data_IF_365398854218
#
_entry.id   IF_365398854218
#
_cell.length_a   1.000
_cell.length_b   1.000
_cell.length_c   1.000
_cell.angle_alpha   90.00
_cell.angle_beta   90.00
_cell.angle_gamma   90.00
#
_symmetry.space_group_name_H-M   'P 1'
#
loop_
_entity.id
_entity.type
_entity.pdbx_description
1 polymer ?
#
# COMPACT_ATOMS: atom_id res chain seq x y z
N UNK A 1 -29.84 7.01 -6.94
CA UNK A 1 -28.53 6.41 -5.86
C UNK A 1 -28.28 7.58 -4.92
N UNK A 2 -28.51 6.44 -3.74
CA UNK A 2 -27.97 7.19 -2.52
C UNK A 2 -26.30 7.82 -2.62
N UNK A 3 -26.36 8.92 -1.64
CA UNK A 3 -24.76 8.66 -1.54
C UNK A 3 -23.22 8.23 -1.24
N UNK A 4 -24.22 7.15 -0.47
CA UNK A 4 -23.24 6.31 -0.24
C UNK A 4 -22.77 5.11 -1.26
N UNK A 5 -23.91 4.97 -1.95
CA UNK A 5 -24.14 3.89 -3.42
C UNK A 5 -23.35 4.53 -3.92
N UNK A 6 -22.79 5.49 -4.05
CA UNK A 6 -21.92 6.40 -5.09
C UNK A 6 -20.89 6.51 -4.57
N UNK A 7 -20.31 6.48 -3.27
CA UNK A 7 -19.12 6.12 -2.84
C UNK A 7 -18.60 4.94 -3.00
N UNK A 8 -19.36 3.77 -2.55
CA UNK A 8 -18.91 2.45 -2.60
C UNK A 8 -18.57 1.86 -4.09
N UNK A 9 -19.57 2.64 -5.09
CA UNK A 9 -19.21 2.31 -6.68
C UNK A 9 -18.01 2.84 -7.03
N UNK A 10 -17.90 4.22 -7.00
CA UNK A 10 -16.88 5.09 -6.97
C UNK A 10 -15.06 4.16 -6.30
N UNK A 11 -15.27 3.77 -5.05
CA UNK A 11 -14.42 2.52 -4.66
C UNK A 11 -14.07 2.05 -5.45
N UNK A 12 -14.82 1.02 -6.10
CA UNK A 12 -14.40 0.09 -6.28
C UNK A 12 -13.58 0.40 -8.44
N UNK A 13 -14.63 1.48 -8.59
CA UNK A 13 -14.17 1.95 -9.83
C UNK A 13 -12.73 2.51 -9.47
N UNK A 14 -12.12 3.26 -8.69
CA UNK A 14 -10.81 3.69 -8.68
C UNK A 14 -10.30 2.24 -8.06
N UNK A 15 -10.60 1.59 -7.09
CA UNK A 15 -9.29 0.33 -7.07
C UNK A 15 -9.16 -0.35 -8.27
N UNK A 16 -10.30 -0.49 -9.43
CA UNK A 16 -9.75 -1.19 -10.59
C UNK A 16 -9.32 -0.13 -11.63
N UNK A 17 -9.20 1.15 -11.38
CA UNK A 17 -8.44 2.20 -12.53
C UNK A 17 -6.75 1.81 -11.83
N UNK A 18 -6.90 1.84 -10.29
CA UNK A 18 -5.16 1.40 -9.46
C UNK A 18 -4.96 0.51 -10.06
N UNK A 19 -5.86 -0.74 -10.04
CA UNK A 19 -5.01 -2.28 -10.43
C UNK A 19 -4.59 -2.02 -11.91
N UNK A 20 -5.62 -1.49 -12.88
CA UNK A 20 -5.28 -1.43 -14.24
C UNK A 20 -3.88 -0.23 -14.26
N UNK A 21 -3.38 0.12 -14.32
CA UNK A 21 -2.55 1.21 -14.25
C UNK A 21 -1.22 0.53 -13.78
N UNK A 22 -1.59 -0.29 -12.35
CA UNK A 22 -0.01 -0.62 -12.23
C UNK A 22 -0.07 -2.39 -12.61
N UNK A 23 -0.87 -3.14 -12.57
CA UNK A 23 -0.70 -4.19 -13.34
C UNK A 23 -1.47 -4.52 -14.72
N UNK A 24 0.10 -3.76 -15.68
CA UNK A 24 -0.27 -4.32 -17.23
C UNK A 24 -0.09 -5.42 -17.45
N UNK A 25 -0.78 -5.94 -18.43
CA UNK A 25 -0.13 -7.52 -19.16
C UNK A 25 1.48 -7.34 -19.54
N UNK A 26 1.76 -6.26 -20.44
CA UNK A 26 3.08 -5.79 -20.42
C UNK A 26 3.29 -4.50 -20.39
N UNK A 27 4.39 -4.80 -19.52
CA UNK A 27 5.21 -3.34 -19.13
C UNK A 27 6.09 -2.95 -19.49
N UNK A 28 6.72 -3.22 -20.84
CA UNK A 28 7.76 -2.60 -22.33
C UNK A 28 7.31 -1.33 -22.62
N UNK A 29 6.34 -0.97 -22.03
CA UNK A 29 5.88 0.19 -22.89
C UNK A 29 5.42 0.88 -21.74
N UNK A 30 5.64 0.77 -20.72
CA UNK A 30 5.68 1.57 -19.40
C UNK A 30 6.99 2.14 -18.70
N UNK A 31 7.07 3.07 -18.03
CA UNK A 31 7.80 3.93 -17.14
C UNK A 31 7.76 3.31 -15.76
N UNK A 32 8.67 2.67 -15.08
CA UNK A 32 8.34 2.04 -13.87
C UNK A 32 8.73 3.70 -13.20
N UNK A 33 8.56 3.87 -11.97
CA UNK A 33 9.24 5.06 -10.63
C UNK A 33 9.65 4.40 -9.50
N UNK A 34 10.93 4.29 -8.80
CA UNK A 34 11.40 3.88 -7.63
C UNK A 34 11.27 5.50 -6.81
N UNK A 35 10.75 5.40 -5.54
CA UNK A 35 11.18 6.43 -4.56
C UNK A 35 12.90 6.61 -4.23
N UNK A 36 13.02 7.10 -4.21
CA UNK A 36 15.01 7.83 -4.27
C UNK A 36 15.15 7.72 -2.53
N UNK A 37 14.14 6.94 -1.60
CA UNK A 37 14.33 6.77 -0.23
C UNK A 37 15.23 5.23 0.06
N UNK A 38 14.96 4.62 -1.56
CA UNK A 38 16.03 3.10 -1.66
C UNK A 38 17.71 2.95 -2.60
N UNK A 39 17.95 4.26 -2.99
CA UNK A 39 19.06 3.86 -3.75
C UNK A 39 20.53 4.21 -2.82
N UNK A 40 20.98 3.11 -2.44
CA UNK A 40 22.25 2.95 -1.69
C UNK A 40 23.18 2.62 -2.39
N UNK A 41 23.44 3.69 -3.59
CA UNK A 41 24.46 3.65 -4.62
C UNK A 41 25.25 5.02 -4.53
N UNK A 42 26.34 4.82 -4.24
CA UNK A 42 27.83 5.64 -4.85
C UNK A 42 27.71 7.08 -4.39
N UNK A 43 28.94 7.22 -3.11
CA UNK A 43 29.71 8.54 -2.50
C UNK A 43 29.04 9.41 -2.40
N UNK A 44 27.81 9.90 -3.02
CA UNK A 44 26.72 11.25 -2.44
C UNK A 44 26.01 10.78 -1.27
N UNK A 45 25.56 11.66 -0.68
CA UNK A 45 25.36 11.11 1.14
C UNK A 45 23.85 11.81 0.72
N UNK A 46 22.61 11.24 0.18
CA UNK A 46 21.39 11.37 -0.03
C UNK A 46 20.54 10.58 0.65
N UNK A 47 19.13 11.28 0.94
CA UNK A 47 18.21 11.19 2.17
C UNK A 47 17.69 9.61 2.28
N UNK A 48 18.43 8.82 2.09
CA UNK A 48 17.71 7.34 2.42
C UNK A 48 17.59 6.86 3.38
N UNK A 49 19.02 7.20 4.23
CA UNK A 49 19.48 6.68 5.73
C UNK A 49 17.29 8.11 6.58
N UNK A 50 17.69 9.15 6.16
CA UNK A 50 16.65 10.10 6.35
C UNK A 50 15.04 9.06 6.88
N UNK A 51 14.74 8.90 5.66
CA UNK A 51 13.42 7.72 5.19
C UNK A 51 13.64 6.65 5.85
N UNK A 52 14.47 6.09 6.53
CA UNK A 52 14.34 5.05 7.10
C UNK A 52 14.96 4.90 8.85
N UNK A 53 15.24 6.25 8.94
CA UNK A 53 15.34 6.84 10.64
C UNK A 53 13.88 7.25 10.75
N UNK A 54 13.12 7.20 10.01
CA UNK A 54 11.44 7.75 10.52
C UNK A 54 10.95 6.31 11.61
N UNK A 55 9.62 7.01 12.25
CA UNK A 55 8.49 5.83 12.26
C UNK A 55 7.58 5.80 11.23
N UNK A 56 7.27 4.10 11.54
CA UNK A 56 6.51 3.71 10.25
C UNK A 56 5.28 4.32 9.76
N UNK A 57 4.80 5.04 10.53
CA UNK A 57 3.32 6.06 10.23
C UNK A 57 4.02 7.05 8.91
N UNK A 58 5.23 7.51 9.09
CA UNK A 58 5.71 8.46 8.09
C UNK A 58 6.06 8.05 7.04
N UNK A 59 6.82 7.10 6.78
CA UNK A 59 7.05 6.28 5.84
C UNK A 59 6.09 6.32 4.79
N UNK A 60 5.18 5.23 5.53
CA UNK A 60 3.73 5.11 4.68
C UNK A 60 3.26 6.35 4.65
N UNK A 61 2.68 7.47 4.85
CA UNK A 61 2.66 8.86 4.41
C UNK A 61 3.13 9.10 3.36
N UNK A 62 4.20 9.39 3.66
CA UNK A 62 5.15 9.59 2.00
C UNK A 62 5.14 8.64 0.68
N UNK A 63 5.33 7.05 1.49
CA UNK A 63 4.93 6.09 0.06
C UNK A 63 3.70 6.48 -0.39
N UNK A 64 2.48 6.68 -0.18
CA UNK A 64 1.36 6.86 -0.28
C UNK A 64 1.55 8.57 -1.46
N UNK A 65 2.04 9.67 -0.65
CA UNK A 65 2.15 10.70 -2.09
C UNK A 65 3.08 10.45 -3.45
N UNK A 66 4.30 9.81 -3.05
CA UNK A 66 4.60 9.24 -4.13
C UNK A 66 4.11 8.03 -5.15
N UNK A 67 3.22 7.68 -4.78
CA UNK A 67 2.54 6.78 -5.32
C UNK A 67 1.09 7.66 -6.17
N UNK A 68 0.73 8.75 -5.18
CA UNK A 68 0.04 9.77 -6.04
C UNK A 68 0.08 10.25 -7.58
N UNK A 69 1.07 10.53 -7.04
CA UNK A 69 1.54 11.61 -8.13
C UNK A 69 2.57 10.48 -9.08
N UNK A 70 2.57 8.97 -8.66
CA UNK A 70 2.81 8.35 -10.21
C UNK A 70 1.98 7.76 -10.58
N UNK A 71 0.88 7.30 -10.31
CA UNK A 71 -0.53 7.74 -10.89
C UNK A 71 -1.51 8.77 -11.75
N UNK A 72 -1.25 9.67 -11.25
CA UNK A 72 -1.45 11.14 -11.85
C UNK A 72 -0.58 11.39 -13.23
N UNK A 73 0.58 10.57 -13.08
CA UNK A 73 1.51 10.56 -14.05
C UNK A 73 1.30 9.73 -15.37
N UNK A 74 0.69 8.63 -14.91
CA UNK A 74 0.40 7.56 -15.69
C UNK A 74 1.73 6.22 -15.42
N UNK A 75 2.23 6.41 -14.92
CA UNK A 75 3.58 5.45 -14.45
C UNK A 75 2.96 4.53 -13.07
N UNK A 76 4.17 3.41 -13.44
CA UNK A 76 4.17 1.95 -12.65
C UNK A 76 5.00 2.27 -11.70
N UNK A 77 4.49 2.64 -10.36
CA UNK A 77 5.02 2.44 -8.98
C UNK A 77 5.50 1.16 -8.06
N UNK A 78 6.69 1.24 -8.24
CA UNK A 78 7.57 0.55 -7.30
C UNK A 78 7.69 0.82 -5.65
N UNK A 79 7.44 -0.28 -4.90
CA UNK A 79 8.38 0.43 -3.56
C UNK A 79 9.94 0.31 -3.64
N UNK A 80 10.37 1.36 -2.24
CA UNK A 80 11.89 1.03 -2.51
C UNK A 80 12.51 -0.27 -1.67
N UNK A 81 13.56 -0.54 -1.82
CA UNK A 81 14.44 -1.86 -2.34
C UNK A 81 14.97 -2.08 -0.55
N UNK A 82 14.81 -1.26 0.24
CA UNK A 82 16.01 -1.87 1.30
C UNK A 82 14.80 -1.09 2.70
N UNK A 83 15.44 -1.67 3.44
CA UNK A 83 15.37 -1.25 5.20
C UNK A 83 13.80 -0.66 5.36
N UNK A 84 12.51 -1.63 5.47
CA UNK A 84 11.74 -1.66 6.29
C UNK A 84 11.94 -2.29 7.60
N UNK A 85 12.34 -1.57 9.11
CA UNK A 85 12.46 -2.23 10.05
C UNK A 85 11.11 -2.05 10.68
N UNK A 86 10.15 -3.46 10.52
CA UNK A 86 9.04 -3.67 11.55
C UNK A 86 9.96 -5.08 12.23
N UNK A 87 9.59 -4.95 13.55
CA UNK A 87 10.60 -6.02 14.33
C UNK A 87 9.40 -7.58 14.64
N UNK A 88 8.57 -7.37 13.64
CA UNK A 88 7.59 -9.14 13.89
C UNK A 88 7.94 -10.21 13.48
N UNK A 89 8.43 -10.44 12.11
CA UNK A 89 9.09 -11.24 11.69
C UNK A 89 9.67 -11.32 10.33
N UNK A 90 10.52 -10.59 9.70
CA UNK A 90 11.24 -10.90 8.02
C UNK A 90 12.24 -10.53 8.72
N UNK A 91 13.75 -11.41 8.01
CA UNK A 91 15.40 -11.47 8.31
C UNK A 91 15.20 -10.14 7.03
N UNK A 92 15.08 -10.26 5.74
CA UNK A 92 15.20 -9.67 4.49
C UNK A 92 14.50 -7.93 4.89
N UNK A 93 14.14 -7.43 5.61
CA UNK A 93 13.83 -6.29 6.02
C UNK A 93 13.06 -5.57 4.81
N UNK A 94 11.97 -5.77 4.04
CA UNK A 94 11.62 -4.92 2.95
C UNK A 94 10.06 -4.86 2.63
N UNK A 95 9.37 -4.44 1.99
CA UNK A 95 8.02 -4.07 2.58
C UNK A 95 7.23 -5.24 1.43
N UNK A 96 7.75 -6.13 0.94
CA UNK A 96 7.50 -7.23 0.24
C UNK A 96 7.24 -7.95 1.14
N UNK A 97 7.98 -8.14 2.17
CA UNK A 97 8.03 -8.69 3.42
C UNK A 97 6.44 -8.75 4.49
N UNK A 98 5.68 -7.82 3.94
CA UNK A 98 4.83 -7.30 4.55
C UNK A 98 3.52 -7.05 3.63
N UNK A 99 3.65 -6.74 2.93
CA UNK A 99 2.33 -5.95 1.62
C UNK A 99 2.95 -6.57 0.75
N UNK A 100 1.73 -6.99 -0.26
CA UNK A 100 1.87 -7.76 -1.38
C UNK A 100 2.66 -6.51 -2.32
N UNK A 101 3.16 -6.79 -3.32
CA UNK A 101 3.80 -5.78 -4.31
C UNK A 101 2.77 -4.98 -5.21
N UNK A 102 3.25 -3.87 -5.01
CA UNK A 102 2.16 -2.69 -5.77
C UNK A 102 2.21 -2.87 -7.07
N UNK A 103 2.75 -3.86 -7.63
CA UNK A 103 3.02 -3.83 -9.33
C UNK A 103 3.22 -5.07 -9.61
N UNK A 104 3.07 -5.73 -10.61
CA UNK A 104 3.56 -6.94 -11.10
C UNK A 104 4.62 -7.22 -11.75
N UNK A 105 5.23 -5.40 -12.56
CA UNK A 105 6.72 -5.04 -13.16
C UNK A 105 7.65 -5.65 -12.21
N UNK A 106 8.71 -5.78 -13.18
CA UNK A 106 9.91 -5.94 -12.76
C UNK A 106 10.90 -4.52 -12.59
N UNK A 107 11.51 -4.57 -11.55
CA UNK A 107 12.50 -2.90 -11.35
C UNK A 107 13.27 -2.75 -12.01
N UNK A 108 13.80 -4.04 -12.69
CA UNK A 108 14.53 -3.74 -14.32
C UNK A 108 14.35 -3.39 -15.41
N UNK A 109 15.18 -2.52 -15.96
CA UNK A 109 14.82 -1.91 -17.96
C UNK A 109 15.22 -2.95 -18.21
N UNK A 110 14.46 -3.45 -19.66
CA UNK A 110 14.77 -3.87 -20.61
C UNK A 110 15.96 -3.55 -21.16
N UNK A 111 17.05 -4.86 -21.55
CA UNK A 111 18.66 -4.65 -22.33
C UNK A 111 17.62 -4.08 -23.30
N UNK A 112 18.86 -3.32 -23.75
CA UNK A 112 19.00 -3.04 -25.36
C UNK A 112 19.54 -4.30 -25.83
N UNK A 113 18.85 -5.20 -26.49
CA UNK A 113 19.34 -6.72 -27.12
C UNK A 113 19.82 -7.90 -26.13
N UNK A 114 19.26 -8.83 -26.69
CA UNK A 114 19.87 -10.17 -25.85
C UNK A 114 19.43 -10.45 -24.23
N UNK A 115 18.43 -10.06 -23.61
CA UNK A 115 17.18 -10.57 -22.90
C UNK A 115 16.60 -11.95 -23.01
N UNK A 116 16.08 -13.02 -22.54
CA UNK A 116 15.39 -13.63 -22.32
C UNK A 116 14.15 -13.43 -22.65
N UNK A 117 13.71 -14.07 -23.81
CA UNK A 117 12.04 -13.21 -24.54
C UNK A 117 10.92 -13.00 -23.58
N UNK A 118 11.01 -14.64 -22.93
CA UNK A 118 10.03 -14.67 -21.88
C UNK A 118 9.48 -13.72 -20.82
N UNK A 119 10.83 -12.77 -20.33
CA UNK A 119 10.97 -12.15 -19.30
C UNK A 119 10.65 -10.56 -19.49
N UNK A 120 11.02 -10.21 -20.88
CA UNK A 120 10.49 -8.83 -21.98
C UNK A 120 9.33 -7.97 -21.52
N UNK A 121 8.47 -8.39 -21.19
CA UNK A 121 7.06 -8.20 -21.18
C UNK A 121 6.48 -7.86 -19.24
N UNK A 122 7.53 -8.04 -18.46
CA UNK A 122 7.69 -7.63 -16.85
C UNK A 122 8.41 -6.77 -16.82
N UNK A 123 9.49 -5.68 -18.00
CA UNK A 123 10.54 -5.18 -17.70
C UNK A 123 9.64 -3.72 -18.19
N UNK A 124 10.24 -2.63 -17.32
CA UNK A 124 9.86 -1.31 -18.06
C UNK A 124 10.64 -0.81 -19.06
N UNK A 125 9.99 0.16 -19.77
CA UNK A 125 11.25 0.86 -20.69
C UNK A 125 12.05 1.51 -20.33
N UNK A 126 11.74 2.34 -19.09
CA UNK A 126 12.63 3.18 -18.23
C UNK A 126 12.11 2.90 -16.94
N UNK A 127 13.16 3.06 -16.43
CA UNK A 127 13.03 3.65 -14.36
C UNK A 127 13.46 4.68 -14.37
N UNK A 128 12.90 5.31 -13.92
CA UNK A 128 12.42 6.80 -13.32
C UNK A 128 12.86 7.21 -11.50
N UNK A 129 13.38 7.79 -11.38
CA UNK A 129 13.84 8.01 -9.80
C UNK A 129 12.96 9.04 -9.50
N UNK A 130 12.42 8.84 -7.97
CA UNK A 130 11.63 10.40 -7.46
C UNK A 130 12.05 10.80 -6.61
N UNK A 131 12.10 11.80 -6.00
CA UNK A 131 12.26 12.52 -4.94
C UNK A 131 11.65 11.77 -3.48
N UNK A 132 11.10 11.83 -2.26
CA UNK A 132 10.94 11.81 -1.13
C UNK A 132 9.54 12.67 -0.87
N UNK A 133 8.38 12.07 -1.06
CA UNK A 133 7.17 13.53 -1.22
C UNK A 133 7.02 13.21 -0.01
N UNK A 134 5.90 14.64 1.12
CA UNK A 134 5.87 14.53 2.25
C UNK A 134 4.12 14.93 2.37
N UNK A 135 4.04 15.81 1.49
CA UNK A 135 2.52 16.15 1.69
C UNK A 135 2.17 16.98 -0.23
N UNK A 136 1.09 16.83 -0.72
CA UNK A 136 1.12 17.82 -1.78
C UNK A 136 -0.76 17.59 -1.53
N UNK A 137 -1.34 19.34 -2.05
CA UNK A 137 -3.08 18.89 -2.42
C UNK A 137 -3.23 18.05 -3.43
N UNK A 138 -3.79 17.05 -3.25
CA UNK A 138 -4.46 15.90 -4.27
C UNK A 138 -5.08 16.98 -5.45
N UNK A 139 -4.85 16.70 -6.69
CA UNK A 139 -5.28 17.38 -7.66
C UNK A 139 -6.69 16.60 -7.90
N UNK A 140 -7.75 16.79 -6.77
CA UNK A 140 -8.76 15.67 -6.74
C UNK A 140 -9.90 15.34 -7.87
N UNK A 141 -10.26 17.03 -8.56
CA UNK A 141 -10.96 17.12 -10.02
C UNK A 141 -10.29 15.95 -11.29
N UNK A 142 -8.95 16.11 -11.21
CA UNK A 142 -8.15 15.13 -12.25
C UNK A 142 -8.28 13.36 -11.37
N UNK A 143 -7.90 13.31 -10.76
CA UNK A 143 -7.77 11.82 -10.44
C UNK A 143 -9.59 11.21 -10.52
N UNK A 144 -10.05 12.38 -10.35
CA UNK A 144 -11.99 11.54 -10.39
C UNK A 144 -12.00 11.03 -11.72
N UNK A 145 -11.59 12.31 -12.85
CA UNK A 145 -11.73 12.15 -14.37
C UNK A 145 -10.83 11.02 -15.64
N UNK A 146 -9.66 11.00 -14.22
CA UNK A 146 -8.69 10.04 -14.81
C UNK A 146 -8.95 8.58 -14.52
N UNK A 147 -9.73 8.10 -13.34
CA UNK A 147 -10.27 7.23 -12.58
C UNK A 147 -11.96 6.97 -13.29
N UNK A 148 -12.23 7.97 -13.83
CA UNK A 148 -14.20 7.75 -14.09
C UNK A 148 -14.76 7.54 -13.18
N UNK A 149 -14.79 8.39 -12.63
CA UNK A 149 -15.35 8.36 -11.32
C UNK A 149 -16.63 9.23 -11.53
N UNK A 150 -18.05 8.66 -10.78
CA UNK A 150 -19.00 9.51 -10.60
C UNK A 150 -18.85 11.47 -9.82
N UNK A 151 -18.21 11.24 -8.68
CA UNK A 151 -18.32 12.42 -7.53
C UNK A 151 -17.07 12.36 -7.62
N UNK A 152 -16.75 14.07 -7.14
CA UNK A 152 -15.51 14.35 -6.68
C UNK A 152 -15.19 14.15 -5.17
N UNK A 153 -14.63 13.16 -4.31
CA UNK A 153 -14.51 12.97 -3.58
C UNK A 153 -13.80 13.73 -2.65
N UNK A 154 -13.44 13.64 -0.89
CA UNK A 154 -12.50 14.81 0.14
C UNK A 154 -11.28 13.53 -0.17
N UNK A 155 -10.26 14.62 0.01
CA UNK A 155 -9.01 14.45 0.13
C UNK A 155 -8.78 13.06 0.73
N UNK A 156 -9.50 12.64 1.70
CA UNK A 156 -9.11 11.77 3.02
C UNK A 156 -9.65 10.53 2.46
N UNK A 157 -10.77 10.48 1.45
CA UNK A 157 -11.21 9.32 0.69
C UNK A 157 -10.07 8.88 -0.20
N UNK A 158 -9.97 9.76 -1.27
CA UNK A 158 -8.45 9.52 -1.46
C UNK A 158 -7.16 8.71 -0.94
N UNK A 159 -6.91 9.23 -0.57
CA UNK A 159 -5.80 8.84 0.59
C UNK A 159 -6.18 7.31 1.42
N UNK A 160 -7.33 7.41 1.45
CA UNK A 160 -7.93 6.05 2.45
C UNK A 160 -8.24 5.02 0.68
N UNK A 161 -8.09 5.01 0.02
CA UNK A 161 -8.26 4.31 -1.18
C UNK A 161 -7.22 4.02 -1.40
N UNK A 162 -6.12 4.83 -1.87
CA UNK A 162 -4.44 4.77 -2.02
C UNK A 162 -4.14 4.00 -0.75
N UNK A 163 -4.26 3.97 0.16
CA UNK A 163 -3.46 3.40 1.23
C UNK A 163 -4.17 1.80 1.62
N UNK A 164 -5.50 1.46 1.04
CA UNK A 164 -6.12 0.02 1.42
C UNK A 164 -5.24 -0.86 0.03
N UNK A 165 -5.11 0.15 -1.24
CA UNK A 165 -4.27 -0.95 -2.40
C UNK A 165 -2.83 -0.79 -2.16
N UNK A 166 -2.34 0.32 -1.60
CA UNK A 166 -0.46 0.16 -1.77
C UNK A 166 -0.44 -1.05 -0.24
N UNK A 167 -0.79 -0.70 0.70
CA UNK A 167 -0.74 -1.45 2.33
C UNK A 167 -1.73 -2.72 2.56
N UNK A 168 -1.91 -3.28 1.49
CA UNK A 168 -2.58 -4.75 1.21
C UNK A 168 -1.36 -5.64 1.49
N UNK A 169 -2.10 -6.90 2.99
CA UNK A 169 -1.20 -7.55 3.16
C UNK A 169 -0.62 -8.52 2.63
N UNK A 170 0.22 -9.05 2.37
CA UNK A 170 0.79 -10.20 1.65
C UNK A 170 0.09 -11.26 1.95
N UNK A 171 0.10 -12.69 1.48
CA UNK A 171 -0.05 -14.06 2.00
C UNK A 171 0.03 -14.34 3.36
N UNK A 172 1.40 -14.58 3.39
CA UNK A 172 1.39 -14.69 4.76
C UNK A 172 1.27 -13.24 5.21
N UNK A 173 0.86 -12.47 6.01
CA UNK A 173 0.64 -10.99 6.68
C UNK A 173 -0.92 -11.63 6.65
N UNK A 174 -1.74 -11.62 5.74
CA UNK A 174 -3.14 -12.67 5.63
C UNK A 174 -3.32 -13.59 6.36
N UNK A 175 -2.65 -14.74 6.52
CA UNK A 175 -2.59 -16.18 6.96
C UNK A 175 -2.48 -15.42 8.39
N UNK A 176 -1.45 -14.60 9.00
CA UNK A 176 -1.22 -14.39 10.31
C UNK A 176 -2.24 -13.74 10.90
N UNK A 177 -2.81 -12.41 10.11
CA UNK A 177 -3.99 -12.23 10.57
C UNK A 177 -5.13 -12.84 11.18
N UNK A 178 -5.30 -13.77 10.41
CA UNK A 178 -6.30 -14.96 10.48
C UNK A 178 -5.98 -15.70 11.98
N UNK A 179 -4.74 -16.31 11.81
CA UNK A 179 -4.36 -16.69 13.28
C UNK A 179 -4.65 -15.96 14.43
N UNK A 180 -4.18 -14.52 13.96
CA UNK A 180 -4.01 -14.05 15.60
C UNK A 180 -5.37 -13.48 16.10
N UNK A 181 -6.41 -13.17 14.94
CA UNK A 181 -7.57 -13.05 15.20
C UNK A 181 -8.47 -13.91 15.68
N UNK A 182 -8.50 -14.87 15.37
CA UNK A 182 -8.84 -16.20 16.30
C UNK A 182 -8.57 -16.03 17.33
N UNK A 183 -7.14 -15.96 17.88
CA UNK A 183 -6.63 -16.00 18.78
C UNK A 183 -7.15 -15.00 20.13
N UNK A 184 -7.24 -13.58 19.44
CA UNK A 184 -8.07 -12.67 19.95
C UNK A 184 -9.70 -12.61 20.72
N UNK A 185 -10.46 -13.17 19.80
CA UNK A 185 -12.12 -13.74 19.76
C UNK A 185 -11.37 -14.74 20.87
N UNK A 186 -10.64 -15.82 20.97
CA UNK A 186 -10.77 -16.62 22.54
C UNK A 186 -10.56 -15.54 23.77
N UNK A 187 -9.63 -14.31 23.87
CA UNK A 187 -9.51 -13.62 24.50
C UNK A 187 -10.93 -13.21 25.33
N UNK A 188 -11.19 -12.76 24.34
CA UNK A 188 -12.98 -12.05 24.94
C UNK A 188 -13.92 -13.36 25.13
N UNK A 189 -13.65 -14.53 25.09
CA UNK A 189 -14.68 -15.17 25.70
C UNK A 189 -14.36 -15.79 27.19
N UNK A 190 -12.82 -15.73 27.37
CA UNK A 190 -12.73 -15.80 28.42
C UNK A 190 -12.45 -14.32 29.62
N UNK A 191 -12.70 -13.41 28.83
CA UNK A 191 -12.80 -12.18 29.93
C UNK A 191 -13.86 -11.94 29.78
N UNK A 192 -15.35 -12.37 29.57
CA UNK A 192 -16.45 -12.12 29.58
C UNK A 192 -17.09 -13.24 30.64
N UNK A 193 -16.35 -14.27 30.20
CA UNK A 193 -16.68 -15.36 31.41
C UNK A 193 -15.99 -15.36 32.89
N UNK A 194 -14.51 -14.54 33.41
CA UNK A 194 -14.03 -14.06 34.08
C UNK A 194 -14.94 -13.12 34.83
N UNK A 195 -15.21 -11.89 34.30
CA UNK A 195 -16.17 -10.61 34.55
C UNK A 195 -18.11 -11.32 34.95
N UNK A 196 -18.29 -12.77 34.23
CA UNK A 196 -19.76 -12.70 34.40
C UNK A 196 -19.88 -13.40 36.01
N UNK A 197 -18.33 -14.82 36.16
CA UNK A 197 -18.58 -15.74 36.86
C UNK A 197 -17.76 -14.91 38.40
N UNK A 198 -17.14 -13.38 38.43
CA UNK A 198 -16.92 -12.82 39.66
C UNK A 198 -17.69 -11.50 40.19
N UNK A 199 -19.12 -11.78 40.25
CA UNK A 199 -20.04 -11.28 40.53
C UNK A 199 -20.93 -11.91 41.75
N UNK A 200 -20.43 -11.75 43.17
CA UNK A 200 -21.28 -12.40 44.08
C UNK A 200 -22.15 -11.57 44.27
N UNK A 201 -22.91 -11.63 44.59
CA UNK A 201 -24.53 -10.11 44.58
C UNK A 201 -25.34 -10.08 43.78
N UNK A 202 -26.36 -11.17 43.75
CA UNK A 202 -27.64 -11.21 43.07
C UNK A 202 -28.84 -10.09 43.53
N UNK A 203 -28.90 -9.21 42.80
CA UNK A 203 -30.07 -8.07 42.53
C UNK A 203 -31.25 -8.75 42.38
N UNK A 204 -31.81 -8.95 43.46
CA UNK A 204 -33.23 -9.26 44.11
C UNK A 204 -34.32 -10.62 43.66
N UNK A 205 -34.71 -11.03 44.81
CA UNK A 205 -35.82 -11.27 44.76
C UNK A 205 -36.93 -10.78 46.02
N UNK A 206 -38.05 -9.55 46.00
CA UNK A 206 -38.68 -9.25 46.81
C UNK A 206 -39.32 -10.78 47.29
N UNK A 207 -39.16 -10.11 49.01
CA UNK A 207 -40.01 -9.92 50.01
C UNK A 207 -40.05 -8.63 50.61
#
# INVERSE_FOLDING_TARGET
MAPAEVEAQDAVRFQHYIFRNQFPQDCSTTTGVLTRAGLKEGRDRWPGDYFYGLGLGSQMASLKFNFAKSLLSGRVYHFPTSHYVNPVRCASQTFDCYFAPPTNCSRVVAPGTQGARHLRHLRHRAMDTAPLLWCFELPRRRLSRLAGLSAVHSEAWYHGQISTFLFRPNHEMQAYRAEVLHSFAFDVNHTRAATLSAAPGGLHNGR
#
